data_IF_428598126145
#
_entry.id   IF_428598126145
#
_cell.length_a   1.000
_cell.length_b   1.000
_cell.length_c   1.000
_cell.angle_alpha   90.00
_cell.angle_beta   90.00
_cell.angle_gamma   90.00
#
_symmetry.space_group_name_H-M   'P 1'
#
loop_
_entity.id
_entity.type
_entity.pdbx_description
1 polymer ?
#
# COMPACT_ATOMS: atom_id res chain seq x y z
N UNK A 1 7.79 9.24 0.75
CA UNK A 1 7.25 7.67 0.91
C UNK A 1 7.96 7.19 -0.90
N UNK A 2 8.83 6.17 -0.26
CA UNK A 2 10.03 5.09 -1.56
C UNK A 2 9.76 3.54 -1.30
N UNK A 3 10.65 3.00 -1.87
CA UNK A 3 10.85 1.74 -2.18
C UNK A 3 9.65 0.83 -2.25
N UNK A 4 8.48 1.41 -3.30
CA UNK A 4 7.13 0.89 -3.23
C UNK A 4 7.08 -0.76 -3.75
N UNK A 5 6.44 -1.31 -2.85
CA UNK A 5 6.54 -2.80 -2.95
C UNK A 5 4.73 -3.34 -4.06
N UNK A 6 5.08 -3.63 -5.39
CA UNK A 6 3.28 -4.55 -5.12
C UNK A 6 3.45 -5.61 -4.89
N UNK A 7 2.05 -6.04 -4.65
CA UNK A 7 1.79 -7.20 -3.68
C UNK A 7 2.21 -8.43 -4.71
N UNK A 8 3.02 -9.43 -4.84
CA UNK A 8 2.36 -10.97 -5.22
C UNK A 8 1.18 -11.66 -5.43
N UNK A 9 0.55 -11.40 -5.01
CA UNK A 9 -1.00 -11.80 -4.61
C UNK A 9 -2.14 -11.53 -5.46
N UNK A 10 -1.79 -11.10 -6.46
CA UNK A 10 -2.57 -10.29 -7.83
C UNK A 10 -3.07 -11.32 -8.25
N UNK A 11 -4.55 -11.53 -8.61
CA UNK A 11 -5.24 -12.00 -9.76
C UNK A 11 -5.80 -11.03 -10.63
N UNK A 12 -5.28 -11.31 -12.20
CA UNK A 12 -5.28 -10.43 -12.87
C UNK A 12 -6.57 -9.68 -13.20
N UNK A 13 -8.03 -10.73 -13.04
CA UNK A 13 -9.12 -10.34 -13.37
C UNK A 13 -9.68 -9.37 -12.30
N UNK A 14 -9.92 -9.31 -10.74
CA UNK A 14 -10.25 -8.66 -9.79
C UNK A 14 -9.28 -8.29 -8.77
N UNK A 15 -9.24 -6.76 -8.72
CA UNK A 15 -9.07 -6.39 -7.51
C UNK A 15 -8.05 -6.32 -6.37
N UNK A 16 -7.17 -7.23 -6.85
CA UNK A 16 -5.85 -7.23 -6.27
C UNK A 16 -5.02 -6.04 -6.11
N UNK A 17 -4.90 -5.14 -6.17
CA UNK A 17 -4.01 -4.30 -6.98
C UNK A 17 -2.78 -3.13 -6.01
N UNK A 18 -2.68 -3.89 -4.66
CA UNK A 18 -2.44 -3.30 -3.55
C UNK A 18 -0.72 -2.98 -3.83
N UNK A 19 -0.10 -1.70 -3.38
CA UNK A 19 1.08 -1.48 -3.17
C UNK A 19 1.92 -0.99 -1.85
N UNK A 20 2.72 -1.18 -1.37
CA UNK A 20 3.32 -0.61 -0.23
C UNK A 20 4.65 -0.18 0.01
N UNK A 21 4.35 1.09 0.50
CA UNK A 21 5.78 2.29 0.45
C UNK A 21 5.85 2.86 1.63
N UNK A 22 7.28 3.33 2.60
CA UNK A 22 7.43 3.56 3.32
C UNK A 22 8.03 4.69 3.38
N UNK A 23 8.06 5.71 4.30
CA UNK A 23 8.81 7.06 5.12
C UNK A 23 9.05 6.90 6.08
N UNK A 24 10.49 6.99 6.79
CA UNK A 24 10.86 6.94 8.42
C UNK A 24 9.78 5.60 8.94
N UNK A 25 8.60 6.39 10.14
CA UNK A 25 7.98 5.52 10.53
C UNK A 25 6.58 5.57 9.71
N UNK A 26 6.20 5.95 8.89
CA UNK A 26 5.01 5.98 8.35
C UNK A 26 5.20 4.80 6.97
N UNK A 27 3.79 4.30 6.67
CA UNK A 27 3.63 3.23 5.49
C UNK A 27 2.63 3.74 5.09
N UNK A 28 2.72 3.92 3.16
CA UNK A 28 2.08 4.21 2.66
C UNK A 28 1.49 3.35 1.85
N UNK A 29 0.03 2.82 1.31
CA UNK A 29 -0.93 1.67 1.15
C UNK A 29 -1.62 2.64 -0.32
N UNK A 30 -1.43 2.16 -1.24
CA UNK A 30 -2.27 2.32 -2.71
C UNK A 30 -2.59 1.50 -3.60
N UNK A 31 -3.71 1.52 -4.37
CA UNK A 31 -3.86 0.91 -5.40
C UNK A 31 -2.78 0.95 -6.62
N UNK A 32 -2.45 0.00 -6.88
CA UNK A 32 -1.39 -0.01 -8.38
C UNK A 32 -1.64 0.71 -9.62
N UNK A 33 -3.64 0.53 -9.81
CA UNK A 33 -3.97 1.31 -11.11
C UNK A 33 -3.74 2.88 -10.94
N UNK A 34 -3.72 3.22 -9.48
CA UNK A 34 -3.41 4.69 -9.23
C UNK A 34 -2.05 5.29 -10.43
N UNK A 35 -1.66 4.77 -10.88
CA UNK A 35 0.06 4.84 -11.86
C UNK A 35 -0.39 6.16 -12.47
N UNK A 36 -1.23 5.85 -13.35
CA UNK A 36 -1.45 7.08 -14.11
C UNK A 36 -1.87 8.09 -13.44
N UNK A 37 -2.39 8.51 -12.54
CA UNK A 37 -2.90 9.59 -11.65
C UNK A 37 -1.38 10.69 -11.62
N UNK A 38 -1.28 11.54 -11.74
CA UNK A 38 -0.44 12.51 -11.24
C UNK A 38 0.13 12.51 -9.63
N UNK A 39 0.98 12.56 -9.53
CA UNK A 39 1.61 12.25 -7.98
C UNK A 39 0.87 13.30 -6.63
N UNK A 40 0.48 14.39 -7.17
CA UNK A 40 0.15 15.32 -6.59
C UNK A 40 -1.46 15.04 -5.40
N UNK A 41 -2.18 14.64 -6.79
CA UNK A 41 -3.74 13.43 -6.50
C UNK A 41 -3.94 12.31 -6.08
N UNK A 42 -2.41 11.40 -6.59
CA UNK A 42 -2.39 10.05 -6.03
C UNK A 42 -3.06 9.95 -4.55
N UNK A 43 -4.17 8.92 -4.55
CA UNK A 43 -4.59 9.00 -3.16
C UNK A 43 -3.41 7.98 -2.48
N UNK A 44 -3.40 8.19 -1.10
CA UNK A 44 -2.55 7.30 -0.57
C UNK A 44 -3.16 6.76 0.92
N UNK A 45 -3.49 5.93 1.41
CA UNK A 45 -3.89 5.31 2.86
C UNK A 45 -2.42 5.61 3.72
N UNK A 46 -2.16 6.44 4.64
CA UNK A 46 -0.97 6.53 5.33
C UNK A 46 -1.08 6.31 6.96
N UNK A 47 -0.34 5.40 7.06
CA UNK A 47 -0.13 4.54 8.44
C UNK A 47 0.91 5.23 9.28
N UNK A 48 0.73 4.65 10.66
CA UNK A 48 2.51 4.53 11.36
C UNK A 48 2.54 3.15 10.87
N UNK A 49 4.55 3.27 11.17
CA UNK A 49 4.48 1.70 11.07
C UNK A 49 4.22 0.71 11.95
N UNK A 50 4.26 0.99 13.72
CA UNK A 50 3.22 0.44 14.35
C UNK A 50 1.59 -0.18 14.30
N UNK A 51 1.01 0.68 13.71
CA UNK A 51 -0.06 0.61 13.39
C UNK A 51 -0.36 -0.52 12.07
N UNK A 52 0.66 -0.45 11.13
CA UNK A 52 0.95 -1.10 10.30
C UNK A 52 0.78 -2.93 10.39
N UNK A 53 1.79 -2.61 11.72
CA UNK A 53 2.27 -4.33 12.19
C UNK A 53 0.56 -4.98 12.98
N UNK A 54 0.39 -3.70 13.48
CA UNK A 54 -0.66 -4.46 14.24
C UNK A 54 -2.29 -4.83 13.32
N UNK A 55 -2.27 -4.11 11.88
CA UNK A 55 -2.83 -4.60 11.29
C UNK A 55 -2.69 -6.37 10.29
N UNK A 56 -0.99 -6.41 10.34
CA UNK A 56 -0.82 -7.24 9.34
C UNK A 56 -1.25 -8.36 10.58
N UNK A 57 -0.96 -8.68 11.91
CA UNK A 57 -0.99 -9.31 13.15
C UNK A 57 -2.25 -9.81 13.07
N UNK A 58 -3.37 -8.18 12.76
CA UNK A 58 -5.20 -9.31 12.99
C UNK A 58 -5.24 -9.77 11.23
N UNK A 59 -4.84 -9.70 10.94
CA UNK A 59 -5.15 -10.42 9.22
C UNK A 59 -4.46 -11.44 9.18
N UNK A 60 -3.56 -12.17 9.79
CA UNK A 60 -2.90 -13.21 9.82
C UNK A 60 -3.51 -14.59 10.80
N UNK A 61 -4.59 -14.12 11.35
CA UNK A 61 -5.41 -15.31 12.34
C UNK A 61 -6.58 -15.38 11.11
#
# INVERSE_FOLDING_TARGET
MTGWHKSSHTHWEENACVEVGTDGTLVGIRDTKQRELPAEVRPVLVVSAPGFTALLTHLSR
#
